data_IF_810850452977
#
_entry.id   IF_810850452977
#
_cell.length_a   1.000
_cell.length_b   1.000
_cell.length_c   1.000
_cell.angle_alpha   90.00
_cell.angle_beta   90.00
_cell.angle_gamma   90.00
#
_symmetry.space_group_name_H-M   'P 1'
#
loop_
_entity.id
_entity.type
_entity.pdbx_description
1 polymer ?
#
# COMPACT_ATOMS: atom_id res chain seq x y z
N UNK A 1 11.08 8.42 -6.35
CA UNK A 1 10.70 6.83 -5.28
C UNK A 1 11.35 6.03 -6.15
N UNK A 2 12.49 5.45 -5.77
CA UNK A 2 12.91 4.04 -6.30
C UNK A 2 11.98 2.73 -6.13
N UNK A 3 11.98 2.08 -7.51
CA UNK A 3 10.95 0.70 -7.15
C UNK A 3 11.64 -0.19 -6.59
N UNK A 4 12.96 -0.20 -5.97
CA UNK A 4 13.48 -0.96 -4.60
C UNK A 4 12.63 -1.13 -3.60
N UNK A 5 12.37 0.00 -3.12
CA UNK A 5 11.62 0.22 -2.02
C UNK A 5 10.27 0.80 -1.19
N UNK A 6 9.82 0.70 -2.50
CA UNK A 6 8.31 1.26 -3.17
C UNK A 6 7.37 0.32 -3.49
N UNK A 7 6.14 0.29 -3.40
CA UNK A 7 5.10 -0.13 -3.98
C UNK A 7 4.30 1.00 -3.80
N UNK A 8 4.07 0.88 -5.68
CA UNK A 8 2.91 2.26 -5.69
C UNK A 8 0.95 0.83 -6.01
N UNK A 9 0.37 1.95 -5.78
CA UNK A 9 -0.88 1.19 -5.44
C UNK A 9 -2.13 2.62 -6.33
N UNK A 10 -2.77 1.77 -7.16
CA UNK A 10 -3.55 2.29 -8.06
C UNK A 10 -4.92 2.29 -8.00
N UNK A 11 -6.20 2.93 -8.22
CA UNK A 11 -7.08 2.73 -8.06
C UNK A 11 -8.29 2.92 -6.94
N UNK A 12 -7.36 2.79 -5.62
CA UNK A 12 -7.86 3.01 -4.36
C UNK A 12 -8.78 4.70 -4.18
N UNK A 13 -10.04 4.62 -4.19
CA UNK A 13 -10.73 5.91 -4.35
C UNK A 13 -10.12 6.76 -2.74
N UNK A 14 -10.58 7.87 -3.44
CA UNK A 14 -9.92 9.45 -2.04
C UNK A 14 -11.39 9.41 -1.48
N UNK A 15 -10.93 9.67 0.16
CA UNK A 15 -12.04 10.19 0.90
C UNK A 15 -11.58 11.47 1.79
N UNK A 16 -12.44 12.58 1.83
CA UNK A 16 -12.31 13.79 2.13
C UNK A 16 -12.04 13.22 4.10
N UNK A 17 -10.97 13.49 4.23
CA UNK A 17 -10.01 13.20 5.84
C UNK A 17 -9.75 11.94 5.53
N UNK A 18 -9.47 11.09 4.72
CA UNK A 18 -8.93 9.76 4.84
C UNK A 18 -7.22 9.94 5.44
N UNK A 19 -7.44 8.79 5.98
CA UNK A 19 -5.84 7.99 6.97
C UNK A 19 -5.31 7.20 6.47
N UNK A 20 -4.77 7.36 4.96
CA UNK A 20 -4.21 6.46 3.81
C UNK A 20 -3.37 5.41 4.75
N UNK A 21 -2.67 5.75 5.91
CA UNK A 21 -1.17 4.99 6.30
C UNK A 21 -2.40 3.83 7.03
N UNK A 22 -3.34 4.56 7.84
CA UNK A 22 -4.43 3.35 8.29
C UNK A 22 -4.77 2.49 7.26
N UNK A 23 -5.48 3.02 6.15
CA UNK A 23 -6.42 1.62 5.59
C UNK A 23 -4.96 1.34 4.89
N UNK A 24 -3.62 1.76 4.64
CA UNK A 24 -2.64 0.48 4.21
C UNK A 24 -2.37 -0.43 5.18
N UNK A 25 -2.71 -0.45 6.70
CA UNK A 25 -1.91 -1.01 7.55
C UNK A 25 -3.03 -2.35 7.27
N UNK A 26 -4.27 -2.05 7.34
CA UNK A 26 -5.72 -2.67 7.66
C UNK A 26 -5.21 -3.44 6.29
N UNK A 27 -5.22 -3.24 5.37
CA UNK A 27 -5.14 -4.03 4.11
C UNK A 27 -3.92 -5.56 4.36
N UNK A 28 -2.29 -4.44 5.13
CA UNK A 28 -1.27 -5.31 5.03
C UNK A 28 -1.58 -6.50 6.37
N UNK A 29 -2.14 -6.26 7.30
CA UNK A 29 -2.93 -7.22 8.21
C UNK A 29 -3.71 -8.49 7.44
N UNK A 30 -4.76 -8.28 6.40
CA UNK A 30 -5.34 -9.07 5.83
C UNK A 30 -4.14 -9.87 5.03
N UNK A 31 -2.92 -9.48 4.49
CA UNK A 31 -2.37 -9.91 2.88
C UNK A 31 -1.19 -10.32 3.87
N UNK A 32 -0.44 -10.28 5.37
CA UNK A 32 0.48 -10.90 6.14
C UNK A 32 -0.01 -10.72 7.61
N UNK A 33 -0.86 -11.36 7.95
CA UNK A 33 -1.51 -11.25 9.29
C UNK A 33 -0.13 -11.87 10.64
N UNK A 34 1.09 -12.45 9.89
CA UNK A 34 1.70 -12.95 10.57
C UNK A 34 2.64 -11.84 10.87
N UNK A 35 2.96 -11.19 10.22
CA UNK A 35 4.04 -9.89 10.51
C UNK A 35 2.85 -8.72 11.16
N UNK A 36 1.64 -8.79 11.71
CA UNK A 36 1.12 -7.92 11.94
C UNK A 36 1.66 -6.43 13.30
N UNK A 37 2.67 -6.96 14.09
CA UNK A 37 3.07 -6.55 15.09
C UNK A 37 4.21 -5.80 14.48
N UNK A 38 4.79 -6.37 13.54
CA UNK A 38 6.02 -5.39 12.86
C UNK A 38 5.80 -4.43 11.82
N UNK A 39 4.29 -4.62 10.99
CA UNK A 39 4.18 -3.59 10.19
C UNK A 39 4.04 -2.02 10.70
N UNK A 40 4.48 -1.57 11.26
CA UNK A 40 4.57 -0.49 11.83
C UNK A 40 5.98 0.34 11.78
N UNK A 41 7.12 -0.79 11.88
CA UNK A 41 8.69 -0.45 11.60
C UNK A 41 8.57 -1.30 10.03
N UNK A 42 7.83 -1.90 9.53
CA UNK A 42 7.80 -2.67 8.20
C UNK A 42 7.78 -1.63 7.07
N UNK A 43 7.22 -0.77 7.41
CA UNK A 43 6.12 0.43 6.90
C UNK A 43 6.29 1.65 6.86
N UNK A 44 7.58 2.10 6.54
CA UNK A 44 8.46 3.67 6.81
C UNK A 44 7.02 4.51 6.42
N UNK A 45 6.92 5.47 5.29
CA UNK A 45 6.13 6.03 4.52
C UNK A 45 5.21 5.95 3.89
N UNK A 46 3.45 6.41 3.63
CA UNK A 46 2.59 6.35 3.24
C UNK A 46 2.11 7.58 2.12
N UNK A 47 1.96 7.67 1.48
CA UNK A 47 1.21 9.20 0.80
C UNK A 47 0.59 8.92 -0.55
N UNK A 48 -0.49 9.92 -0.81
CA UNK A 48 -0.86 9.89 -2.31
C UNK A 48 -0.06 10.40 -3.07
N UNK A 49 0.40 10.21 -4.17
CA UNK A 49 1.45 11.25 -4.85
C UNK A 49 0.89 11.60 -6.04
N UNK A 50 0.84 13.02 -6.55
CA UNK A 50 0.12 13.57 -8.10
C UNK A 50 -0.37 14.82 -7.61
N UNK A 51 -1.21 15.37 -8.51
CA UNK A 51 -2.54 16.21 -8.62
C UNK A 51 -3.88 15.93 -7.80
N UNK A 52 -4.44 16.30 -7.46
CA UNK A 52 -6.27 16.23 -7.22
C UNK A 52 -6.53 16.64 -8.74
N UNK A 53 -7.06 15.46 -9.23
CA UNK A 53 -8.17 16.01 -10.62
C UNK A 53 -9.39 15.56 -10.25
N UNK A 54 -10.76 15.80 -10.52
CA UNK A 54 -11.85 15.38 -10.77
C UNK A 54 -11.88 14.37 -11.97
N UNK A 55 -12.63 13.34 -11.12
CA UNK A 55 -12.77 11.60 -11.60
C UNK A 55 -11.15 11.33 -11.64
N UNK A 56 -9.91 11.53 -10.69
CA UNK A 56 -9.36 10.95 -11.11
C UNK A 56 -8.55 10.45 -9.73
N UNK A 57 -8.19 9.07 -9.18
CA UNK A 57 -7.26 8.38 -7.84
C UNK A 57 -5.91 8.79 -7.73
N UNK A 58 -5.74 9.26 -7.08
CA UNK A 58 -3.89 9.11 -7.29
C UNK A 58 -3.57 8.52 -6.33
N UNK A 59 -2.19 7.81 -7.22
CA UNK A 59 -1.67 6.56 -6.56
C UNK A 59 -0.99 6.98 -5.10
N UNK A 60 -1.36 5.73 -4.59
CA UNK A 60 -0.84 6.03 -2.90
C UNK A 60 0.98 5.37 -3.07
N UNK A 61 2.07 5.99 -2.87
CA UNK A 61 3.29 5.29 -2.52
C UNK A 61 3.23 4.82 -1.28
N UNK A 62 3.89 3.59 -1.11
CA UNK A 62 4.12 2.92 -0.16
C UNK A 62 5.61 2.80 -0.04
N UNK A 63 6.42 3.28 1.23
CA UNK A 63 7.66 2.74 0.82
C UNK A 63 7.78 1.93 2.58
N UNK A 64 8.86 0.61 1.98
CA UNK A 64 9.08 -0.19 3.24
C UNK A 64 10.29 -0.01 3.64
N UNK A 65 11.02 0.14 4.87
CA UNK A 65 12.12 0.00 5.48
C UNK A 65 13.12 -1.67 5.11
N UNK A 66 11.98 -2.62 4.63
CA UNK A 66 13.22 -3.83 4.32
C UNK A 66 12.26 -4.45 3.04
N UNK A 67 13.79 -4.38 1.89
CA UNK A 67 13.45 -5.04 0.39
C UNK A 67 12.79 -5.86 0.18
N UNK A 68 12.65 -7.34 1.45
CA UNK A 68 12.63 -8.46 1.36
C UNK A 68 10.43 -8.59 2.24
N UNK A 69 10.59 -7.37 3.09
CA UNK A 69 8.87 -7.68 3.17
C UNK A 69 8.41 -7.34 1.83
N UNK A 70 8.79 -5.62 1.27
CA UNK A 70 7.95 -5.03 0.30
C UNK A 70 8.31 -6.24 -0.64
N UNK A 71 8.56 -7.47 -1.19
CA UNK A 71 8.94 -8.56 -2.06
C UNK A 71 8.00 -9.40 -1.87
N UNK A 72 7.88 -9.44 -0.32
CA UNK A 72 6.76 -11.00 0.02
C UNK A 72 5.24 -10.02 0.03
N UNK A 73 5.00 -9.17 0.24
CA UNK A 73 3.68 -8.04 0.04
C UNK A 73 3.17 -8.05 -0.95
N UNK A 74 4.55 -7.79 -2.37
CA UNK A 74 4.26 -8.17 -3.64
C UNK A 74 3.95 -9.44 -4.35
N UNK A 75 4.10 -10.44 -3.73
CA UNK A 75 4.05 -12.25 -4.35
C UNK A 75 2.89 -11.88 -3.87
N UNK A 76 2.29 -11.67 -2.61
CA UNK A 76 1.03 -12.33 -1.68
C UNK A 76 -0.02 -11.59 -2.32
N UNK A 77 0.23 -10.65 -2.93
CA UNK A 77 -1.10 -9.36 -3.68
C UNK A 77 -1.37 -9.76 -4.80
N UNK A 78 -0.13 -10.67 -5.71
CA UNK A 78 -0.39 -11.20 -7.06
C UNK A 78 -1.55 -12.61 -6.96
N UNK A 79 -0.67 -13.09 -5.76
CA UNK A 79 -2.07 -14.57 -5.45
C UNK A 79 -2.89 -14.49 -4.93
N UNK A 80 -3.29 -13.37 -4.11
CA UNK A 80 -4.71 -13.19 -4.15
C UNK A 80 -5.48 -12.51 -5.00
N UNK A 81 -6.15 -13.54 -5.36
CA UNK A 81 -7.38 -12.76 -6.36
C UNK A 81 -7.98 -12.14 -6.37
N UNK A 82 -8.21 -11.36 -4.40
CA UNK A 82 -8.99 -10.55 -4.58
C UNK A 82 -8.35 -8.78 -4.63
N UNK A 83 -7.44 -8.56 -5.10
CA UNK A 83 -6.95 -7.40 -5.78
C UNK A 83 -7.25 -7.44 -6.97
N UNK A 84 -7.54 -8.17 -7.64
CA UNK A 84 -8.10 -7.69 -9.34
C UNK A 84 -9.81 -7.07 -9.00
N UNK A 85 -9.98 -5.81 -8.82
CA UNK A 85 -11.26 -5.41 -9.20
C UNK A 85 -11.08 -5.22 -10.10
N UNK A 86 -12.46 -5.92 -10.95
CA UNK A 86 -13.06 -5.80 -11.96
C UNK A 86 -13.63 -4.48 -12.46
#
# INVERSE_FOLDING_TARGET
>A
YSRRWNLRLYGKKETPGENIREEIMKLFVALAPEDKEKLGFLVDTVHRVGVVRDNSTRPVIIQFTMRAFRNKIWKVSRDNNTLKEK
#
